data_IF_966857712472
#
_entry.id   IF_966857712472
#
_cell.length_a   1.000
_cell.length_b   1.000
_cell.length_c   1.000
_cell.angle_alpha   90.00
_cell.angle_beta   90.00
_cell.angle_gamma   90.00
#
_symmetry.space_group_name_H-M   'P 1'
#
loop_
_entity.id
_entity.type
_entity.pdbx_description
1 polymer ?
#
# COMPACT_ATOMS: atom_id res chain seq x y z
N UNK A 1 -7.57 14.03 0.54
CA UNK A 1 -6.04 13.90 0.95
C UNK A 1 -5.91 13.04 0.06
N UNK A 2 -4.44 13.63 -0.25
CA UNK A 2 -3.36 13.16 -1.46
C UNK A 2 -2.79 11.71 -0.87
N UNK A 3 -3.54 11.16 -1.89
CA UNK A 3 -2.76 9.55 -2.36
C UNK A 3 -1.77 9.55 -3.19
N UNK A 4 -1.13 8.63 -3.08
CA UNK A 4 -0.20 7.96 -4.40
C UNK A 4 -0.04 6.26 -4.92
N UNK A 5 -1.06 6.51 -5.90
CA UNK A 5 -0.61 4.64 -6.83
C UNK A 5 0.52 4.88 -7.97
N UNK A 6 1.43 3.77 -7.49
CA UNK A 6 2.29 3.15 -8.19
C UNK A 6 1.34 2.26 -9.57
N UNK A 7 2.11 2.28 -10.62
CA UNK A 7 1.08 1.29 -11.75
C UNK A 7 2.18 1.36 -13.15
N UNK A 8 2.54 0.38 -13.48
CA UNK A 8 3.14 -0.40 -14.39
C UNK A 8 2.22 0.25 -16.41
N UNK A 9 1.02 0.72 -15.77
CA UNK A 9 -0.02 1.14 -17.24
C UNK A 9 0.18 2.59 -17.14
N UNK A 10 -0.12 3.74 -18.09
CA UNK A 10 0.18 4.84 -18.27
C UNK A 10 -1.84 4.90 -18.11
N UNK A 11 -2.11 6.46 -16.61
CA UNK A 11 -3.48 6.68 -16.74
C UNK A 11 -3.32 7.90 -17.30
N UNK A 12 -4.74 8.19 -17.40
CA UNK A 12 -5.02 10.11 -17.90
C UNK A 12 -5.95 10.64 -16.79
N UNK A 13 -4.90 12.15 -16.70
CA UNK A 13 -5.51 12.53 -15.40
C UNK A 13 -7.15 12.92 -15.34
N UNK A 14 -8.07 12.59 -14.86
CA UNK A 14 -9.22 12.99 -14.71
C UNK A 14 -10.37 11.29 -15.02
N UNK A 15 -9.45 10.05 -15.19
CA UNK A 15 -10.04 8.95 -15.52
C UNK A 15 -10.36 8.61 -13.85
N UNK A 16 -11.88 8.00 -14.06
CA UNK A 16 -12.41 6.74 -13.14
C UNK A 16 -11.56 5.46 -12.98
N UNK A 17 -10.83 4.70 -12.21
CA UNK A 17 -9.90 3.44 -12.27
C UNK A 17 -11.14 2.71 -11.09
N UNK A 18 -11.41 1.89 -11.98
CA UNK A 18 -12.04 0.45 -10.94
C UNK A 18 -11.41 -0.73 -11.34
N UNK A 19 -11.28 -1.04 -9.74
CA UNK A 19 -10.82 -2.85 -9.62
C UNK A 19 -11.58 -3.47 -10.21
N UNK A 20 -10.57 -4.66 -10.48
CA UNK A 20 -11.38 -5.83 -11.54
C UNK A 20 -10.60 -7.38 -11.20
N UNK A 21 -9.57 -7.01 -11.11
CA UNK A 21 -8.54 -7.88 -10.77
C UNK A 21 -8.64 -8.08 -9.50
N UNK A 22 -8.28 -9.78 -9.00
CA UNK A 22 -8.31 -10.23 -7.92
C UNK A 22 -6.78 -9.32 -7.35
N UNK A 23 -6.69 -9.27 -6.29
CA UNK A 23 -5.06 -8.78 -5.92
C UNK A 23 -4.10 -10.21 -5.31
N UNK A 24 -3.22 -10.29 -5.96
CA UNK A 24 -2.27 -11.35 -6.19
C UNK A 24 -1.33 -11.19 -5.09
N UNK A 25 -0.98 -10.01 -4.35
CA UNK A 25 -0.02 -10.26 -2.95
C UNK A 25 -0.19 -10.85 -1.54
N UNK A 26 0.44 -11.59 -1.51
CA UNK A 26 0.07 -12.40 -0.03
C UNK A 26 -1.02 -12.94 0.25
N UNK A 27 -1.44 -14.22 -0.83
CA UNK A 27 -2.48 -14.90 -0.97
C UNK A 27 -3.25 -15.39 0.23
N UNK A 28 -2.36 -15.49 0.89
CA UNK A 28 -3.12 -16.37 2.23
C UNK A 28 -3.01 -15.64 3.02
N UNK A 29 -2.76 -14.59 3.09
CA UNK A 29 -2.65 -12.95 4.42
C UNK A 29 -3.93 -12.52 4.00
N UNK A 30 -4.51 -12.05 2.79
CA UNK A 30 -5.65 -12.04 1.83
C UNK A 30 -6.49 -12.28 2.24
N UNK A 31 -6.67 -13.67 2.29
CA UNK A 31 -7.70 -14.99 2.72
C UNK A 31 -8.22 -14.51 4.40
N UNK A 32 -7.22 -14.85 5.08
CA UNK A 32 -7.44 -14.50 6.26
C UNK A 32 -7.76 -13.08 6.52
N UNK A 33 -7.72 -12.37 6.43
CA UNK A 33 -8.14 -10.32 6.07
C UNK A 33 -9.96 -10.51 5.91
N UNK A 34 -9.83 -11.35 4.63
CA UNK A 34 -11.16 -11.47 4.12
C UNK A 34 -12.39 -11.91 5.00
N UNK A 35 -11.25 -13.06 5.57
CA UNK A 35 -12.79 -13.95 6.61
C UNK A 35 -13.06 -13.00 7.86
N UNK A 36 -11.93 -12.27 8.10
CA UNK A 36 -12.29 -11.39 9.62
C UNK A 36 -12.45 -9.89 8.96
N UNK A 37 -13.07 -9.16 7.98
CA UNK A 37 -13.29 -8.29 7.41
C UNK A 37 -14.97 -7.85 8.16
N UNK A 38 -14.85 -6.75 8.81
CA UNK A 38 -16.20 -5.87 9.25
C UNK A 38 -16.95 -5.79 8.18
N UNK A 39 -18.50 -6.13 8.55
CA UNK A 39 -19.52 -5.37 7.33
C UNK A 39 -19.32 -3.57 6.94
N UNK A 40 -19.26 -3.56 5.99
CA UNK A 40 -19.41 -2.29 5.43
C UNK A 40 -17.53 -1.78 4.92
N UNK A 41 -17.12 -2.44 5.27
CA UNK A 41 -15.38 -2.13 4.87
C UNK A 41 -15.40 -2.79 3.39
N UNK A 42 -14.25 -2.02 2.36
CA UNK A 42 -13.64 -2.50 1.17
C UNK A 42 -13.18 -3.76 1.25
N UNK A 43 -13.52 -4.38 0.18
CA UNK A 43 -12.75 -5.61 0.24
C UNK A 43 -11.27 -5.71 -0.24
N UNK A 44 -10.18 -6.74 0.11
CA UNK A 44 -9.27 -6.32 -0.18
C UNK A 44 -8.27 -7.50 -1.15
N UNK A 45 -9.40 -8.06 -1.57
CA UNK A 45 -9.25 -9.06 -2.29
C UNK A 45 -9.45 -8.44 -3.80
N UNK A 46 -10.56 -7.64 -3.85
CA UNK A 46 -10.37 -7.17 -5.30
C UNK A 46 -10.37 -5.15 -4.88
N UNK A 47 -9.45 -4.97 -5.23
CA UNK A 47 -9.39 -3.61 -4.76
C UNK A 47 -8.22 -2.51 -5.55
N UNK A 48 -8.14 -1.40 -5.37
CA UNK A 48 -6.81 -0.32 -5.67
C UNK A 48 -6.17 -0.06 -4.62
N UNK A 49 -5.12 -0.18 -4.68
CA UNK A 49 -3.87 0.26 -3.79
C UNK A 49 -3.19 1.44 -3.78
N UNK A 50 -3.33 2.42 -2.81
CA UNK A 50 -2.51 3.71 -3.04
C UNK A 50 -1.65 3.79 -1.46
N UNK A 51 -0.68 4.64 -1.48
CA UNK A 51 0.02 4.68 -0.01
C UNK A 51 -0.20 6.57 -0.11
N UNK A 52 0.42 6.90 1.01
CA UNK A 52 0.11 8.41 1.81
C UNK A 52 1.61 9.05 1.39
N UNK A 53 2.45 8.43 0.84
CA UNK A 53 3.37 9.14 0.10
C UNK A 53 4.29 8.88 -1.12
N UNK A 54 4.61 9.29 -1.96
CA UNK A 54 5.48 9.11 -3.00
C UNK A 54 6.31 8.15 -3.02
N UNK A 55 7.06 8.02 -2.42
CA UNK A 55 8.20 7.23 -1.77
C UNK A 55 7.63 5.77 -1.62
N UNK A 56 6.77 5.75 -0.71
CA UNK A 56 6.25 4.98 -0.43
C UNK A 56 5.13 4.01 -1.94
N UNK A 57 4.89 4.78 -3.06
CA UNK A 57 4.45 4.26 -4.24
C UNK A 57 5.61 3.54 -4.84
N UNK A 58 6.26 4.49 -4.87
CA UNK A 58 7.67 4.18 -5.77
C UNK A 58 8.38 3.00 -5.27
N UNK A 59 8.59 2.83 -3.57
CA UNK A 59 9.15 1.05 -3.02
C UNK A 59 8.21 0.64 -3.38
N UNK A 60 7.14 -0.05 -3.43
CA UNK A 60 5.96 -0.63 -4.00
C UNK A 60 6.55 -1.27 -5.51
N UNK A 61 6.53 -0.37 -5.82
CA UNK A 61 6.62 -0.37 -7.46
C UNK A 61 8.13 -1.02 -7.97
N UNK A 62 9.04 -1.02 -6.84
CA UNK A 62 10.64 -1.54 -7.14
C UNK A 62 9.94 -2.86 -6.53
N UNK A 63 9.60 -3.21 -5.43
CA UNK A 63 9.37 -4.42 -4.74
C UNK A 63 8.60 -5.52 -5.51
N UNK A 64 7.46 -4.87 -6.37
CA UNK A 64 7.40 -6.07 -7.48
C UNK A 64 8.00 -5.87 -8.76
N UNK A 65 9.17 -5.39 -9.04
CA UNK A 65 10.13 -5.26 -9.82
C UNK A 65 8.84 -5.02 -11.68
N UNK A 66 8.57 -3.54 -11.03
CA UNK A 66 7.61 -3.28 -12.34
C UNK A 66 8.47 -2.31 -12.95
N UNK A 67 8.89 -2.26 -14.46
CA UNK A 67 10.02 -1.39 -15.15
C UNK A 67 9.20 -1.41 -16.71
N UNK A 68 8.74 -0.30 -17.17
CA UNK A 68 8.85 1.18 -16.45
C UNK A 68 7.35 1.23 -15.33
N UNK A 69 7.23 1.67 -14.87
CA UNK A 69 6.43 2.50 -13.95
C UNK A 69 5.89 3.93 -13.68
N UNK A 70 4.47 4.34 -13.46
CA UNK A 70 4.61 6.18 -13.54
C UNK A 70 3.92 5.68 -11.73
N UNK A 71 4.07 7.18 -11.25
CA UNK A 71 2.84 7.41 -9.78
C UNK A 71 1.77 8.65 -10.41
N UNK A 72 1.43 8.11 -9.63
CA UNK A 72 0.28 8.80 -9.65
C UNK A 72 -0.40 9.26 -8.67
N UNK A 73 -1.26 10.64 -8.22
CA UNK A 73 -1.49 11.52 -7.39
C UNK A 73 -3.35 11.03 -7.63
N UNK A 74 -3.73 10.23 -6.48
CA UNK A 74 -5.21 10.04 -7.13
C UNK A 74 -5.89 10.05 -5.60
N UNK A 75 -7.22 10.16 -5.72
CA UNK A 75 -8.40 10.53 -5.01
C UNK A 75 -9.24 9.10 -4.82
N UNK A 76 -9.30 8.84 -3.26
CA UNK A 76 -10.27 7.92 -3.28
C UNK A 76 -11.28 8.20 -2.39
N UNK A 77 -12.57 7.85 -2.75
CA UNK A 77 -13.62 8.20 -1.49
C UNK A 77 -14.20 7.34 -0.74
N UNK A 78 -14.32 6.20 -1.40
CA UNK A 78 -14.40 4.82 -0.35
C UNK A 78 -13.19 4.37 -0.28
N UNK A 79 -12.24 3.98 0.82
CA UNK A 79 -10.98 3.42 1.31
C UNK A 79 -11.21 2.88 2.49
N UNK A 80 -10.32 1.71 3.01
CA UNK A 80 -9.84 1.68 4.24
C UNK A 80 -8.37 2.11 4.47
N UNK A 81 -8.45 2.79 5.48
CA UNK A 81 -6.76 2.45 5.49
C UNK A 81 -5.59 1.35 6.27
N UNK A 82 -5.05 0.85 5.97
CA UNK A 82 -3.97 -0.15 7.34
C UNK A 82 -3.17 -0.24 6.79
N UNK A 83 -2.17 -0.78 8.63
CA UNK A 83 -0.68 -0.70 8.39
C UNK A 83 -0.11 -2.02 7.03
N UNK A 84 0.72 -0.86 6.23
CA UNK A 84 1.29 -1.80 5.58
C UNK A 84 2.39 -3.12 6.01
N UNK A 85 2.57 -3.19 7.17
CA UNK A 85 3.56 -4.00 7.38
C UNK A 85 2.79 -5.43 8.54
N UNK A 86 1.36 -4.85 8.75
CA UNK A 86 0.38 -6.30 9.13
C UNK A 86 0.18 -7.34 8.19
N UNK A 87 0.52 -7.04 6.51
CA UNK A 87 -0.23 -8.20 5.88
C UNK A 87 1.24 -9.17 5.69
N UNK A 88 2.36 -8.52 5.78
CA UNK A 88 3.66 -9.29 5.63
C UNK A 88 4.06 -10.17 6.96
N UNK A 89 3.57 -9.22 8.17
CA UNK A 89 3.66 -10.00 9.61
C UNK A 89 2.67 -11.60 9.62
N UNK A 90 1.39 -11.49 8.91
CA UNK A 90 0.36 -12.26 9.14
C UNK A 90 0.92 -13.06 8.20
N UNK A 91 1.51 -13.25 7.00
CA UNK A 91 2.40 -14.05 6.16
C UNK A 91 2.91 -15.14 6.60
N UNK A 92 3.88 -14.43 7.15
CA UNK A 92 5.13 -14.92 8.00
C UNK A 92 4.51 -15.67 9.28
N UNK A 93 3.86 -15.32 9.76
CA UNK A 93 3.00 -16.30 10.85
C UNK A 93 2.00 -17.18 10.76
N UNK A 94 1.72 -17.42 9.77
CA UNK A 94 1.14 -18.25 8.74
C UNK A 94 2.02 -19.29 8.70
N UNK A 95 2.85 -18.85 7.85
CA UNK A 95 3.92 -20.30 7.33
C UNK A 95 4.54 -20.65 8.92
N UNK A 96 4.61 -19.81 9.80
CA UNK A 96 4.79 -20.78 11.38
C UNK A 96 3.98 -21.11 11.86
N UNK A 97 2.66 -20.98 11.86
CA UNK A 97 1.74 -21.77 12.39
C UNK A 97 1.25 -21.16 13.62
N UNK A 98 1.64 -19.53 13.53
CA UNK A 98 1.46 -19.10 14.77
C UNK A 98 0.21 -18.04 14.34
N UNK A 99 -0.79 -18.13 15.80
CA UNK A 99 -2.24 -16.96 15.49
C UNK A 99 -1.82 -15.89 15.21
N UNK A 100 -2.69 -15.25 14.41
CA UNK A 100 -3.12 -14.19 13.77
C UNK A 100 -4.24 -13.08 13.92
N UNK A 101 -5.16 -13.63 15.20
CA UNK A 101 -6.33 -12.78 15.04
C UNK A 101 -6.33 -11.37 15.29
N UNK A 102 -5.31 -11.35 15.94
CA UNK A 102 -4.82 -9.68 16.86
C UNK A 102 -4.32 -9.61 15.56
N UNK A 103 -3.45 -9.42 14.72
CA UNK A 103 -2.80 -8.78 13.88
C UNK A 103 -4.12 -8.59 12.59
N UNK A 104 -4.91 -9.37 12.40
CA UNK A 104 -6.35 -9.27 11.87
C UNK A 104 -7.22 -8.19 12.37
N UNK A 105 -7.60 -7.71 13.67
CA UNK A 105 -8.60 -7.24 14.38
C UNK A 105 -7.51 -5.54 13.94
N UNK A 106 -6.06 -5.57 14.52
CA UNK A 106 -5.49 -4.24 14.18
C UNK A 106 -5.36 -3.99 12.59
N UNK A 107 -5.47 -4.85 11.76
CA UNK A 107 -5.49 -4.35 10.15
C UNK A 107 -6.66 -3.68 10.34
N UNK A 108 -7.93 -4.17 10.45
CA UNK A 108 -9.12 -3.24 10.22
C UNK A 108 -9.41 -1.96 10.94
N UNK A 109 -9.19 -2.31 12.38
CA UNK A 109 -8.82 -1.28 13.25
C UNK A 109 -7.76 -0.81 14.03
N UNK A 110 -6.70 0.07 13.29
CA UNK A 110 -5.75 0.51 13.38
C UNK A 110 -6.03 0.90 15.05
N UNK A 111 -4.88 0.64 15.78
CA UNK A 111 -4.80 1.58 17.06
C UNK A 111 -4.04 2.38 17.12
N UNK A 112 -2.32 2.67 16.60
CA UNK A 112 -1.55 3.41 16.31
C UNK A 112 -1.45 4.14 15.29
N UNK A 113 -0.42 5.12 15.19
CA UNK A 113 0.19 5.78 14.60
C UNK A 113 1.00 5.11 13.79
N UNK A 114 0.62 4.59 12.64
CA UNK A 114 1.81 3.59 11.83
C UNK A 114 2.22 4.45 10.46
N UNK A 115 3.60 4.29 10.50
CA UNK A 115 4.55 4.70 9.66
C UNK A 115 4.59 4.89 8.20
N UNK A 116 4.24 3.60 7.97
CA UNK A 116 4.00 3.24 6.14
C UNK A 116 2.14 2.87 6.71
N UNK A 117 1.14 2.90 6.00
CA UNK A 117 -0.10 3.06 5.84
C UNK A 117 -0.36 2.75 3.92
N UNK A 118 -1.23 1.44 3.67
CA UNK A 118 -1.90 1.25 2.59
C UNK A 118 -3.58 1.75 2.28
N UNK A 119 -4.06 2.67 1.38
CA UNK A 119 -5.23 2.65 1.39
C UNK A 119 -5.18 1.44 0.24
N UNK A 120 -6.66 1.17 0.76
CA UNK A 120 -7.58 0.60 -0.30
C UNK A 120 -8.75 0.58 -0.51
N UNK A 121 -9.15 0.72 -1.93
CA UNK A 121 -10.72 0.88 -2.33
C UNK A 121 -11.41 0.51 -3.29
N UNK A 122 -12.53 0.35 -3.59
CA UNK A 122 -12.67 -0.05 -4.92
C UNK A 122 -12.92 0.77 -6.25
N UNK A 123 -12.56 2.08 -6.06
CA UNK A 123 -12.30 2.92 -7.00
C UNK A 123 -11.18 4.21 -6.61
N UNK A 124 -10.70 4.70 -7.57
CA UNK A 124 -10.47 6.23 -7.23
C UNK A 124 -10.24 6.88 -8.77
N UNK A 125 -10.15 8.02 -8.88
CA UNK A 125 -9.98 9.36 -9.80
C UNK A 125 -8.47 9.80 -10.00
N UNK A 126 -8.24 9.33 -11.36
CA UNK A 126 -6.83 10.22 -11.36
C UNK A 126 -6.47 11.53 -11.51
N UNK A 127 -5.99 12.15 -10.41
CA UNK A 127 -5.32 13.86 -10.17
C UNK A 127 -4.08 14.22 -10.59
N UNK A 128 -3.51 13.72 -11.27
CA UNK A 128 -2.15 14.26 -12.12
C UNK A 128 -0.75 12.90 -11.76
N UNK A 129 -0.35 12.79 -12.82
CA UNK A 129 0.66 12.04 -13.32
C UNK A 129 2.24 12.76 -11.86
N UNK A 130 2.83 11.97 -11.22
CA UNK A 130 4.01 12.45 -10.62
C UNK A 130 5.22 12.54 -11.43
N UNK A 131 5.78 14.12 -11.48
CA UNK A 131 6.86 14.61 -12.57
C UNK A 131 7.47 13.67 -11.91
N UNK A 132 8.94 12.72 -13.09
CA UNK A 132 10.13 11.90 -12.44
C UNK A 132 11.12 12.58 -11.94
N UNK A 133 11.50 13.99 -11.96
CA UNK A 133 12.22 14.77 -11.11
C UNK A 133 11.79 14.83 -9.83
N UNK A 134 10.49 14.90 -9.22
CA UNK A 134 9.98 14.61 -7.79
C UNK A 134 10.12 13.59 -7.27
N UNK A 135 9.97 12.09 -8.19
CA UNK A 135 10.13 10.98 -7.75
C UNK A 135 11.43 10.49 -7.08
N UNK A 136 12.65 11.21 -7.78
CA UNK A 136 14.04 10.99 -7.80
C UNK A 136 14.55 11.49 -6.30
N UNK A 137 14.14 13.19 -5.98
CA UNK A 137 14.25 13.92 -5.17
C UNK A 137 14.01 13.10 -3.87
N UNK A 138 12.78 13.00 -3.38
CA UNK A 138 11.82 12.29 -2.62
C UNK A 138 12.14 10.87 -2.26
N UNK A 139 12.51 9.71 -3.23
CA UNK A 139 13.27 8.32 -3.06
C UNK A 139 14.80 8.87 -2.57
N UNK A 140 15.66 9.59 -2.73
CA UNK A 140 16.51 9.79 -2.47
C UNK A 140 17.06 10.31 -1.22
N UNK A 141 16.03 10.85 -0.94
CA UNK A 141 15.88 11.41 0.75
C UNK A 141 15.73 10.37 1.75
N UNK A 142 14.32 9.72 1.26
CA UNK A 142 14.15 8.38 2.28
C UNK A 142 15.18 7.71 2.31
N UNK A 143 15.40 7.01 1.23
CA UNK A 143 16.85 5.92 1.26
C UNK A 143 17.72 6.45 2.34
N UNK A 144 18.37 7.81 2.12
CA UNK A 144 19.56 8.62 2.54
C UNK A 144 18.68 8.52 4.45
N UNK A 145 17.58 8.85 5.01
CA UNK A 145 16.70 8.45 6.23
C UNK A 145 16.95 6.93 6.99
N UNK A 146 16.25 6.31 5.70
CA UNK A 146 16.30 5.02 6.47
C UNK A 146 17.95 4.38 6.92
N UNK A 147 18.98 4.53 5.99
CA UNK A 147 20.14 4.33 6.20
C UNK A 147 21.12 5.02 7.50
N UNK A 148 20.59 5.83 7.36
CA UNK A 148 21.11 6.72 8.81
C UNK A 148 20.18 6.12 10.36
N UNK A 149 19.31 5.65 10.20
CA UNK A 149 18.47 4.78 11.13
C UNK A 149 19.18 3.72 11.26
N UNK A 150 18.99 2.89 10.05
CA UNK A 150 19.98 1.90 10.36
C UNK A 150 21.45 1.61 10.74
N UNK A 151 22.20 2.60 10.74
CA UNK A 151 23.46 3.05 11.52
C UNK A 151 23.15 3.33 12.55
N UNK A 152 22.67 4.41 13.20
CA UNK A 152 22.39 4.51 14.33
C UNK A 152 22.26 3.31 15.31
N UNK A 153 21.12 2.16 14.87
CA UNK A 153 20.57 1.36 15.57
C UNK A 153 22.08 0.10 15.76
N UNK A 154 23.05 0.32 15.08
CA UNK A 154 24.17 -0.82 14.77
C UNK A 154 25.28 -0.21 15.46
N UNK A 155 24.94 0.54 16.60
CA UNK A 155 26.00 1.32 17.31
C UNK A 155 25.03 0.60 19.01
#
# INVERSE_FOLDING_TARGET
MKLFHGTGTRLTDGDLITAYNQCTYYPDAVKVLENGRPTGRPSRSICLFATDTIAGATRFMFGQKVDPFWIYEVEMVEFQRAPFRITDEIDQRLSAGTPVDKLVAEYWSPTDTWFFNEYFGPSFIVIREVPAAEIVELVSFDLSYSRDLRMSKAI
#
